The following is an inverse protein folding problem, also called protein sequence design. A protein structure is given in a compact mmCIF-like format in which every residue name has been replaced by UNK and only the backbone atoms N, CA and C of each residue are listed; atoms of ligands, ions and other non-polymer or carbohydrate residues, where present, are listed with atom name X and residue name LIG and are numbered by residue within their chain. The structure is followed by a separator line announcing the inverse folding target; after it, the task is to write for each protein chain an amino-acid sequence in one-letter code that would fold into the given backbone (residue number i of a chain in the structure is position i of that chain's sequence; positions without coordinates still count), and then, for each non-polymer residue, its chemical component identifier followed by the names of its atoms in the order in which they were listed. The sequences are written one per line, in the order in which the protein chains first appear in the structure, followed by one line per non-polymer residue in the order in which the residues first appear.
data_IF_154571356266
#
_entry.id   IF_154571356266
#
_cell.length_a   1.000
_cell.length_b   1.000
_cell.length_c   1.000
_cell.angle_alpha   90.00
_cell.angle_beta   90.00
_cell.angle_gamma   90.00
#
_symmetry.space_group_name_H-M   'P 1'
#
loop_
_entity.id
_entity.type
_entity.pdbx_description
1 polymer ?
#
# COMPACT_ATOMS: atom_id res chain seq x y z
N UNK A 1 -20.34 -15.41 -1.93
CA UNK A 1 -20.68 -17.61 -2.16
C UNK A 1 -19.33 -17.58 -2.21
N UNK A 2 -18.48 -18.66 -1.42
CA UNK A 2 -17.52 -19.33 -1.78
C UNK A 2 -17.36 -20.87 -2.09
N UNK A 3 -16.74 -21.43 -2.99
CA UNK A 3 -17.23 -23.14 -3.07
C UNK A 3 -15.35 -23.22 -3.02
N UNK A 4 -16.27 -24.65 -1.90
CA UNK A 4 -15.07 -25.33 -1.40
C UNK A 4 -15.00 -26.87 -1.64
N UNK A 5 -14.61 -27.44 -0.88
CA UNK A 5 -14.56 -28.99 -0.90
C UNK A 5 -14.76 -29.83 0.39
N UNK A 6 -16.27 -30.25 0.40
CA UNK A 6 -16.73 -30.46 1.63
C UNK A 6 -16.49 -32.12 2.24
N UNK A 7 -15.55 -32.23 2.85
CA UNK A 7 -14.93 -33.59 3.10
C UNK A 7 -16.04 -34.64 3.59
N UNK A 8 -17.14 -34.24 4.67
CA UNK A 8 -18.21 -34.91 5.36
C UNK A 8 -19.22 -35.39 4.22
N UNK A 9 -18.94 -34.26 3.08
CA UNK A 9 -19.58 -34.85 1.38
C UNK A 9 -18.84 -35.75 0.17
N UNK A 10 -18.01 -36.59 1.31
CA UNK A 10 -17.17 -37.06 -0.04
C UNK A 10 -16.18 -36.16 -0.95
N UNK A 11 -15.64 -35.14 -0.58
CA UNK A 11 -14.88 -33.92 -1.32
C UNK A 11 -16.33 -33.55 -2.66
N UNK A 12 -17.73 -33.66 -2.08
CA UNK A 12 -18.09 -33.07 -3.50
C UNK A 12 -18.36 -31.28 -3.25
N UNK A 13 -18.24 -30.74 -4.24
CA UNK A 13 -18.43 -29.46 -4.19
C UNK A 13 -19.63 -28.39 -3.30
N UNK A 14 -19.31 -27.86 -2.15
CA UNK A 14 -19.92 -27.10 -1.46
C UNK A 14 -19.76 -25.48 -1.44
N UNK A 15 -21.28 -24.75 -1.01
CA UNK A 15 -21.35 -23.51 -1.23
C UNK A 15 -21.64 -22.80 0.00
N UNK A 16 -20.43 -22.17 0.57
CA UNK A 16 -20.66 -21.39 1.62
C UNK A 16 -20.70 -19.41 1.58
N UNK A 17 -22.14 -18.85 1.89
CA UNK A 17 -22.44 -17.93 1.79
C UNK A 17 -21.76 -16.93 3.34
N UNK A 18 -20.99 -16.01 2.28
CA UNK A 18 -19.99 -14.77 3.65
C UNK A 18 -20.68 -13.74 2.91
N UNK A 19 -21.22 -13.33 4.36
CA UNK A 19 -21.95 -11.84 3.94
C UNK A 19 -21.18 -10.81 4.86
N UNK A 20 -21.54 -9.56 4.93
CA UNK A 20 -21.13 -7.96 4.89
C UNK A 20 -22.65 -8.00 5.62
N UNK A 21 -22.80 -7.90 6.90
CA UNK A 21 -23.76 -7.55 7.13
C UNK A 21 -24.42 -5.54 7.10
N UNK A 22 -23.16 -5.28 7.27
CA UNK A 22 -23.01 -3.31 7.09
C UNK A 22 -23.50 -3.16 5.81
N UNK A 23 -23.01 -3.32 5.15
CA UNK A 23 -22.80 -3.20 3.47
C UNK A 23 -24.27 -3.76 2.91
N UNK A 24 -24.84 -4.87 3.36
CA UNK A 24 -26.02 -4.82 2.73
C UNK A 24 -26.94 -4.32 3.59
N UNK A 25 -27.40 -3.50 4.87
CA UNK A 25 -28.03 -2.98 5.43
C UNK A 25 -28.13 -1.67 4.68
N UNK A 26 -26.62 -0.74 4.84
CA UNK A 26 -26.85 0.29 3.91
C UNK A 26 -26.59 0.45 2.41
N UNK A 27 -26.67 -0.41 1.54
CA UNK A 27 -27.10 -0.32 -0.07
C UNK A 27 -28.27 -1.13 -0.28
N UNK A 28 -28.94 -1.77 0.42
CA UNK A 28 -30.28 -2.50 0.22
C UNK A 28 -30.57 -3.04 -0.62
N UNK A 29 -29.11 -4.06 -1.54
CA UNK A 29 -29.17 -4.71 -3.09
C UNK A 29 -27.80 -5.66 -2.33
N UNK A 30 -28.23 -6.88 -3.09
CA UNK A 30 -27.12 -7.82 -2.90
C UNK A 30 -26.12 -7.98 -4.00
N UNK A 31 -25.21 -7.47 -3.96
CA UNK A 31 -24.34 -7.64 -5.14
C UNK A 31 -22.94 -9.27 -4.61
N UNK A 32 -23.24 -9.78 -5.68
CA UNK A 32 -22.53 -11.25 -5.33
C UNK A 32 -21.37 -11.49 -6.10
N UNK A 33 -20.14 -12.18 -5.08
CA UNK A 33 -19.28 -12.28 -5.36
C UNK A 33 -18.90 -13.67 -5.37
N UNK A 34 -18.49 -14.56 -6.61
CA UNK A 34 -18.24 -15.63 -6.42
C UNK A 34 -16.75 -16.31 -6.28
N UNK A 35 -16.18 -16.87 -4.90
CA UNK A 35 -14.68 -17.47 -5.12
C UNK A 35 -14.34 -18.42 -4.99
N UNK A 36 -13.80 -19.23 -5.64
CA UNK A 36 -13.34 -20.56 -5.35
C UNK A 36 -12.22 -20.64 -4.65
N UNK A 37 -12.27 -21.53 -3.80
CA UNK A 37 -11.46 -21.65 -2.94
C UNK A 37 -11.02 -23.00 -2.90
N UNK A 38 -9.96 -23.03 -4.03
CA UNK A 38 -9.34 -24.42 -4.40
C UNK A 38 -8.78 -24.92 -3.48
N UNK A 39 -8.93 -26.62 -3.15
CA UNK A 39 -7.97 -27.53 -2.86
C UNK A 39 -8.43 -26.84 -1.34
N UNK A 40 -9.36 -26.31 -0.60
CA UNK A 40 -9.61 -25.93 0.64
C UNK A 40 -10.66 -27.07 1.34
N UNK A 41 -10.39 -28.05 2.05
CA UNK A 41 -11.47 -28.94 2.44
C UNK A 41 -11.99 -28.67 4.33
N UNK A 42 -11.70 -26.64 4.81
CA UNK A 42 -12.39 -26.50 5.68
C UNK A 42 -13.23 -25.70 5.81
N UNK A 43 -14.11 -25.37 6.08
CA UNK A 43 -15.30 -24.74 6.86
C UNK A 43 -14.73 -23.29 6.60
N UNK A 44 -13.80 -23.22 8.16
CA UNK A 44 -13.28 -22.31 8.42
C UNK A 44 -12.12 -21.59 7.45
N UNK A 45 -11.45 -22.38 6.69
CA UNK A 45 -10.91 -21.51 5.58
C UNK A 45 -11.52 -20.91 4.67
N UNK A 46 -12.71 -21.52 4.41
CA UNK A 46 -13.68 -21.00 3.28
C UNK A 46 -13.86 -20.00 3.88
N UNK A 47 -14.54 -19.95 4.91
CA UNK A 47 -15.16 -18.61 5.39
C UNK A 47 -14.43 -17.28 5.32
N UNK A 48 -12.88 -17.63 5.58
CA UNK A 48 -11.90 -16.73 5.52
C UNK A 48 -11.19 -16.17 4.12
N UNK A 49 -11.13 -17.41 3.29
CA UNK A 49 -11.19 -16.58 1.55
C UNK A 49 -12.20 -15.89 1.25
N UNK A 50 -13.64 -16.51 1.59
CA UNK A 50 -14.67 -15.05 1.54
C UNK A 50 -14.29 -13.93 2.21
N UNK A 51 -14.49 -13.48 3.44
CA UNK A 51 -13.75 -12.46 4.29
C UNK A 51 -12.64 -11.66 3.28
N UNK A 52 -11.65 -12.41 2.77
CA UNK A 52 -10.53 -11.83 2.29
C UNK A 52 -10.87 -11.00 1.44
N UNK A 53 -12.15 -11.74 0.39
CA UNK A 53 -12.57 -11.15 -1.05
C UNK A 53 -13.13 -10.12 -0.81
N UNK A 54 -14.16 -10.17 0.23
CA UNK A 54 -14.93 -8.73 0.81
C UNK A 54 -14.59 -7.78 0.83
N UNK A 55 -13.50 -7.89 2.18
CA UNK A 55 -12.48 -6.89 2.50
C UNK A 55 -12.14 -6.09 1.29
N UNK A 56 -11.56 -6.92 0.61
CA UNK A 56 -10.97 -6.74 -0.57
C UNK A 56 -11.37 -5.85 -1.49
N UNK A 57 -12.55 -6.42 -1.54
CA UNK A 57 -13.29 -5.69 -2.40
C UNK A 57 -13.72 -4.14 -2.01
N UNK A 58 -13.87 -4.24 -0.61
CA UNK A 58 -14.06 -2.90 -0.07
C UNK A 58 -13.11 -1.70 0.17
N UNK A 59 -11.95 -2.43 0.44
CA UNK A 59 -11.06 -1.62 0.63
C UNK A 59 -9.84 -1.07 -0.33
N UNK A 60 -9.75 -1.95 -1.05
CA UNK A 60 -8.85 -2.28 -2.35
C UNK A 60 -9.60 -1.58 -3.66
N UNK A 61 -9.85 -0.59 -3.43
CA UNK A 61 -11.10 0.29 -4.86
C UNK A 61 -9.94 0.85 -5.86
N UNK A 62 -8.99 1.39 -5.66
CA UNK A 62 -8.02 1.69 -6.35
C UNK A 62 -7.09 1.34 -7.46
N UNK A 63 -6.80 1.11 -8.53
CA UNK A 63 -6.17 0.34 -8.89
C UNK A 63 -5.27 2.00 -9.86
N UNK A 64 -3.80 1.90 -10.42
CA UNK A 64 -3.05 3.15 -11.15
C UNK A 64 -2.10 2.04 -11.57
N UNK A 65 -2.28 3.02 -12.75
CA UNK A 65 -0.83 2.68 -13.12
C UNK A 65 0.21 3.80 -13.35
N UNK A 66 1.07 3.42 -13.18
CA UNK A 66 2.93 4.34 -13.00
C UNK A 66 3.39 4.25 -13.86
N UNK A 67 4.28 5.41 -14.66
CA UNK A 67 5.26 5.66 -15.49
C UNK A 67 6.54 6.21 -14.57
N UNK A 68 7.20 5.61 -14.47
CA UNK A 68 8.72 5.38 -13.47
C UNK A 68 9.64 5.54 -14.44
N UNK A 69 11.30 6.13 -14.20
CA UNK A 69 12.36 6.21 -14.57
C UNK A 69 13.02 4.25 -14.32
N UNK A 70 14.24 4.75 -14.40
CA UNK A 70 15.18 3.07 -14.00
C UNK A 70 14.73 2.83 -12.72
N UNK A 71 14.63 3.49 -11.89
CA UNK A 71 14.06 3.00 -10.22
C UNK A 71 12.91 2.26 -10.55
N UNK A 72 11.87 2.38 -11.57
CA UNK A 72 10.64 1.06 -12.12
C UNK A 72 11.39 -0.53 -12.28
N UNK A 73 12.93 -0.80 -12.01
CA UNK A 73 13.27 -2.02 -12.65
C UNK A 73 13.60 -2.72 -11.05
N UNK A 74 13.52 -1.43 -10.40
CA UNK A 74 13.70 -2.40 -8.78
C UNK A 74 12.39 -2.79 -7.86
N UNK A 75 11.54 -2.83 -8.33
CA UNK A 75 10.17 -3.70 -7.35
C UNK A 75 9.95 -4.65 -8.49
N UNK A 76 9.44 -5.94 -7.93
CA UNK A 76 8.90 -6.96 -8.70
C UNK A 76 7.49 -7.19 -8.54
N UNK A 77 7.00 -7.81 -9.12
CA UNK A 77 5.62 -8.21 -9.19
C UNK A 77 5.38 -9.39 -7.78
N UNK A 78 3.88 -8.81 -7.32
CA UNK A 78 4.05 -9.23 -6.11
C UNK A 78 4.52 -8.08 -4.31
N UNK A 79 5.56 -7.40 -4.99
CA UNK A 79 6.22 -6.66 -3.84
C UNK A 79 4.93 -5.36 -3.86
N UNK A 80 5.25 -4.40 -2.65
CA UNK A 80 4.27 -3.91 -2.35
C UNK A 80 5.37 -2.53 -2.57
N UNK A 81 4.56 -1.56 -3.28
CA UNK A 81 5.56 -0.04 -2.87
C UNK A 81 4.82 1.20 -2.49
N UNK A 82 5.47 2.21 -2.03
CA UNK A 82 4.82 3.00 -1.59
C UNK A 82 4.60 4.22 -2.24
N UNK A 83 3.48 5.15 -3.08
CA UNK A 83 3.15 6.09 -4.15
C UNK A 83 3.04 7.29 -2.91
N UNK A 84 3.81 8.16 -3.36
CA UNK A 84 3.43 9.74 -2.97
C UNK A 84 3.09 10.68 -4.31
N UNK A 85 2.03 11.29 -4.25
CA UNK A 85 1.25 11.86 -5.52
C UNK A 85 1.14 13.15 -5.27
N UNK A 86 1.48 13.83 -5.19
CA UNK A 86 0.96 15.67 -5.04
C UNK A 86 -0.34 15.66 -4.58
N UNK A 87 -0.79 15.80 -6.08
CA UNK A 87 -2.20 15.48 -6.26
C UNK A 87 -3.43 15.09 -5.29
N UNK A 88 -3.27 13.84 -4.70
CA UNK A 88 -3.89 13.57 -3.10
C UNK A 88 -3.20 14.32 -1.95
N UNK A 89 -2.08 14.49 -1.99
CA UNK A 89 -1.53 14.80 -0.74
C UNK A 89 -1.53 16.52 -0.69
N UNK A 90 -2.24 17.41 -1.46
CA UNK A 90 -2.08 18.87 -1.81
C UNK A 90 -0.70 19.50 -1.44
N UNK A 91 0.39 18.93 -1.38
CA UNK A 91 1.58 19.43 -1.16
C UNK A 91 2.64 18.35 -1.99
N UNK A 92 4.23 18.94 -2.40
CA UNK A 92 5.11 17.54 -2.53
C UNK A 92 5.77 17.45 -1.11
N UNK A 93 5.54 16.29 -1.27
CA UNK A 93 5.95 14.68 -0.18
C UNK A 93 6.99 14.03 -0.89
N UNK A 94 7.47 14.24 -1.89
CA UNK A 94 8.56 13.08 -2.11
C UNK A 94 9.88 14.35 -3.78
N UNK A 95 10.87 13.46 -3.54
CA UNK A 95 11.61 13.95 -5.04
C UNK A 95 12.96 13.30 -4.87
N UNK A 96 14.22 13.69 -5.11
CA UNK A 96 15.67 13.43 -5.32
C UNK A 96 16.40 13.86 -3.86
N UNK A 97 17.54 13.08 -3.30
CA UNK A 97 18.40 13.69 -2.48
C UNK A 97 19.23 14.02 -3.43
N UNK A 98 19.38 15.13 -2.91
CA UNK A 98 20.65 16.42 -3.57
C UNK A 98 22.21 15.83 -2.73
N UNK A 99 21.99 15.49 -1.55
CA UNK A 99 23.63 15.45 -0.71
C UNK A 99 23.39 15.03 0.59
N UNK A 100 24.01 13.76 1.06
CA UNK A 100 23.76 13.13 2.36
C UNK A 100 25.36 13.50 3.17
N UNK A 101 25.15 14.24 4.76
CA UNK A 101 26.24 14.23 5.80
C UNK A 101 25.66 13.87 6.97
N UNK A 102 25.85 12.61 7.22
CA UNK A 102 25.96 12.02 8.30
C UNK A 102 24.30 11.40 8.28
N UNK A 103 23.54 12.51 9.49
CA UNK A 103 22.22 12.75 9.91
C UNK A 103 21.95 13.37 8.87
N UNK A 104 22.03 14.03 8.10
CA UNK A 104 22.19 15.52 7.40
C UNK A 104 21.69 15.11 6.07
N UNK A 105 19.96 15.06 5.74
CA UNK A 105 19.89 14.63 4.37
C UNK A 105 19.50 16.22 3.60
N UNK A 106 19.92 16.67 2.23
CA UNK A 106 19.40 17.68 2.40
C UNK A 106 18.79 17.42 0.53
N UNK A 107 17.59 17.34 0.49
CA UNK A 107 16.45 17.15 -0.56
C UNK A 107 16.73 18.43 -1.75
N UNK A 108 15.97 17.94 -2.53
CA UNK A 108 15.73 18.89 -3.90
C UNK A 108 15.12 19.92 -3.69
N UNK A 109 14.21 20.23 -3.02
CA UNK A 109 13.15 21.21 -3.24
C UNK A 109 13.55 21.83 -1.46
N UNK A 110 12.07 23.15 -1.03
CA UNK A 110 11.91 23.21 0.02
C UNK A 110 10.77 22.39 -0.13
N UNK A 111 10.64 22.21 1.40
CA UNK A 111 9.22 20.81 2.04
C UNK A 111 8.54 21.63 2.80
N UNK A 112 7.36 21.51 3.45
CA UNK A 112 6.79 21.91 4.58
C UNK A 112 6.94 20.70 5.45
N UNK A 113 7.14 20.97 7.21
CA UNK A 113 7.16 19.98 8.28
C UNK A 113 6.16 20.28 9.01
N UNK A 114 5.49 19.23 8.73
CA UNK A 114 4.16 19.01 9.98
C UNK A 114 4.90 18.09 11.33
N UNK A 115 4.29 18.22 12.18
CA UNK A 115 4.71 18.15 13.60
C UNK A 115 4.61 16.26 13.41
N UNK A 116 5.71 15.37 13.90
CA UNK A 116 6.02 13.96 13.87
C UNK A 116 6.20 13.16 12.26
N UNK A 117 6.69 14.32 11.48
CA UNK A 117 7.02 13.73 10.35
C UNK A 117 8.26 12.85 10.62
N UNK A 118 8.19 11.88 9.49
CA UNK A 118 9.37 11.10 8.80
C UNK A 118 9.69 11.02 7.60
N UNK A 119 11.18 11.17 7.63
CA UNK A 119 11.74 11.19 5.93
C UNK A 119 11.93 9.54 5.99
N UNK A 120 11.21 8.85 5.03
CA UNK A 120 11.47 7.70 4.15
C UNK A 120 12.45 7.87 3.19
N UNK A 121 13.41 6.82 3.30
CA UNK A 121 14.49 7.09 2.09
C UNK A 121 14.84 5.95 1.37
N UNK A 122 14.85 5.97 -0.15
CA UNK A 122 15.36 5.03 -0.30
C UNK A 122 17.18 4.44 -0.52
N UNK A 123 17.52 3.39 -0.17
CA UNK A 123 18.85 3.01 -0.14
C UNK A 123 19.31 2.03 -1.12
N UNK A 124 21.11 2.43 -1.12
CA UNK A 124 21.16 1.90 -2.26
C UNK A 124 21.03 0.49 -2.73
N UNK A 125 20.70 -0.44 -1.70
CA UNK A 125 20.61 -1.39 -1.53
C UNK A 125 19.41 -2.08 -2.12
N UNK A 126 18.29 -1.32 -2.88
CA UNK A 126 16.76 -1.20 -2.74
C UNK A 126 15.80 -1.10 -1.73
N UNK A 127 16.14 -1.45 -0.56
CA UNK A 127 15.36 -0.97 0.74
C UNK A 127 14.97 -0.04 0.94
N UNK A 128 14.14 0.47 1.75
CA UNK A 128 13.13 1.63 1.95
C UNK A 128 13.31 1.65 3.84
N UNK A 129 13.61 2.56 4.04
CA UNK A 129 14.12 3.04 6.00
C UNK A 129 13.44 4.30 5.93
N UNK A 130 12.53 4.60 7.01
CA UNK A 130 12.10 5.62 7.80
C UNK A 130 12.59 5.98 8.83
N UNK A 131 12.93 7.77 9.20
CA UNK A 131 13.26 7.93 10.45
C UNK A 131 12.91 9.27 11.00
N UNK A 132 12.35 9.46 11.45
CA UNK A 132 11.77 10.39 12.53
C UNK A 132 12.35 11.95 12.08
N UNK A 133 11.90 13.07 11.56
CA UNK A 133 12.62 13.97 11.27
C UNK A 133 12.80 15.04 12.59
N UNK A 134 14.13 15.54 13.25
CA UNK A 134 14.26 15.87 14.32
C UNK A 134 14.03 17.45 14.51
N UNK A 135 14.70 18.08 12.90
CA UNK A 135 15.07 19.98 12.22
C UNK A 135 14.83 19.81 11.20
N UNK A 136 14.39 20.51 10.18
CA UNK A 136 14.58 21.60 9.01
C UNK A 136 15.47 22.62 9.44
N UNK A 137 16.31 22.77 8.28
CA UNK A 137 16.81 24.40 7.79
C UNK A 137 17.13 24.57 6.60
N UNK A 138 16.25 24.84 5.75
CA UNK A 138 15.54 24.82 4.22
C UNK A 138 15.37 24.04 4.22
N UNK A 139 16.44 23.42 3.02
CA UNK A 139 16.56 21.97 2.17
C UNK A 139 17.15 20.74 2.85
N UNK A 140 17.73 21.32 4.13
CA UNK A 140 18.61 20.47 5.09
C UNK A 140 17.24 19.59 6.11
N UNK A 141 17.08 17.92 5.88
CA UNK A 141 16.66 17.51 7.16
C UNK A 141 17.48 17.00 7.99
N UNK A 142 17.61 17.52 8.97
CA UNK A 142 18.29 16.39 10.38
C UNK A 142 17.22 15.11 10.76
N UNK A 143 17.65 14.03 10.11
CA UNK A 143 17.17 12.63 10.89
C UNK A 143 17.48 12.15 12.23
N UNK A 144 16.58 11.54 13.70
CA UNK A 144 16.67 11.27 14.88
C UNK A 144 18.14 10.01 14.77
N UNK A 145 17.83 9.32 14.27
CA UNK A 145 19.35 8.27 13.86
C UNK A 145 19.49 7.90 12.25
N UNK A 146 20.62 7.71 11.93
CA UNK A 146 21.58 6.96 11.16
C UNK A 146 20.37 6.35 10.49
N UNK A 147 20.60 6.01 8.97
CA UNK A 147 20.27 4.87 8.49
C UNK A 147 20.99 3.62 8.38
N UNK A 148 20.00 2.18 7.94
CA UNK A 148 21.33 1.12 7.74
C UNK A 148 22.45 1.09 7.04
N UNK A 149 21.99 1.83 6.11
CA UNK A 149 23.21 2.13 4.81
C UNK A 149 22.78 3.85 4.58
N UNK A 150 24.23 4.08 4.45
CA UNK A 150 24.22 5.49 4.03
C UNK A 150 23.45 6.13 2.92
N UNK A 151 22.27 6.64 2.78
CA UNK A 151 21.67 7.31 1.60
C UNK A 151 22.68 7.93 0.34
N UNK A 152 22.19 7.69 -0.80
CA UNK A 152 23.29 8.29 -2.00
C UNK A 152 22.45 9.74 -2.72
N UNK A 153 22.99 10.24 -2.76
CA UNK A 153 22.92 11.25 -4.10
C UNK A 153 21.54 10.59 -5.02
N UNK A 154 20.77 11.50 -5.50
CA UNK A 154 19.71 10.59 -6.72
C UNK A 154 18.46 9.61 -6.06
N UNK A 155 18.86 8.98 -4.70
CA UNK A 155 17.91 8.36 -4.11
C UNK A 155 16.70 9.28 -3.87
N UNK A 156 15.62 8.29 -4.02
CA UNK A 156 14.27 9.11 -3.37
C UNK A 156 14.12 8.91 -2.53
N UNK A 157 13.52 10.00 -1.96
CA UNK A 157 12.74 10.56 -0.39
C UNK A 157 11.55 10.71 -0.67
N UNK A 158 10.84 9.99 0.57
CA UNK A 158 9.51 11.07 0.65
C UNK A 158 9.18 11.38 2.40
N UNK A 159 7.95 12.05 2.73
CA UNK A 159 8.03 12.72 3.89
C UNK A 159 6.42 12.11 4.14
N UNK A 160 6.78 11.41 5.50
CA UNK A 160 5.20 10.18 5.99
C UNK A 160 5.19 11.38 7.45
N UNK A 161 3.43 11.37 7.74
CA UNK A 161 2.99 12.21 8.90
C UNK A 161 1.96 11.60 8.60
N UNK A 162 0.84 11.69 10.05
CA UNK A 162 -0.15 10.99 10.57
C UNK A 162 -1.23 11.74 9.58
N UNK A 163 -1.43 12.57 8.95
CA UNK A 163 -2.43 12.70 7.80
C UNK A 163 -2.38 12.63 6.85
N UNK A 164 -1.19 12.32 6.56
CA UNK A 164 -0.80 11.54 5.21
C UNK A 164 -0.11 10.03 5.23
N UNK A 165 -1.30 9.52 5.17
CA UNK A 165 -0.82 7.90 4.76
C UNK A 165 -0.12 7.90 3.61
N UNK A 166 0.76 7.19 3.13
CA UNK A 166 1.47 6.95 2.19
C UNK A 166 0.70 6.11 1.75
N UNK A 167 0.27 6.15 0.41
CA UNK A 167 -0.43 5.04 -0.08
C UNK A 167 0.25 3.73 -0.81
N UNK A 168 -0.04 2.62 -0.14
CA UNK A 168 0.76 1.34 -0.41
C UNK A 168 -0.33 0.52 -1.87
N UNK A 169 0.86 0.19 -2.92
CA UNK A 169 0.17 -0.47 -4.10
C UNK A 169 0.74 -1.76 -4.49
N UNK A 170 0.05 -2.69 -4.16
CA UNK A 170 1.01 -4.07 -4.65
C UNK A 170 1.08 -4.00 -6.26
N UNK A 171 2.08 -4.45 -6.54
CA UNK A 171 2.65 -4.16 -7.95
C UNK A 171 2.06 -5.53 -9.42
N UNK A 172 1.29 -5.66 -9.74
CA UNK A 172 0.46 -6.73 -10.73
C UNK A 172 1.35 -7.16 -11.67
N UNK A 173 1.83 -6.21 -12.15
CA UNK A 173 2.49 -6.33 -13.90
C UNK A 173 3.68 -4.97 -13.71
N UNK A 174 4.38 -5.50 -14.18
CA UNK A 174 5.87 -4.65 -14.94
C UNK A 174 6.19 -4.91 -16.05
N UNK A 175 5.65 -3.64 -16.90
CA UNK A 175 6.35 -3.73 -18.32
C UNK A 175 7.29 -2.64 -18.90
N UNK A 176 8.03 -2.55 -19.91
CA UNK A 176 9.29 -1.55 -20.28
C UNK A 176 8.88 -1.15 -21.61
N UNK A 177 7.79 -0.33 -21.48
CA UNK A 177 7.75 0.02 -23.23
C UNK A 177 8.95 0.88 -23.74
N UNK A 178 9.87 1.73 -22.92
CA UNK A 178 11.09 2.32 -23.30
C UNK A 178 12.31 1.75 -22.76
N UNK A 179 13.01 1.83 -23.14
CA UNK A 179 14.47 1.54 -22.70
C UNK A 179 14.77 2.07 -21.17
N UNK A 180 13.77 3.28 -21.25
CA UNK A 180 14.40 4.06 -19.65
C UNK A 180 13.34 4.31 -19.02
N UNK A 181 11.98 3.62 -19.30
CA UNK A 181 10.60 4.12 -18.91
C UNK A 181 10.60 2.26 -18.20
N UNK A 182 9.64 2.30 -17.11
CA UNK A 182 9.02 1.29 -16.61
C UNK A 182 7.64 1.61 -16.47
N UNK A 183 6.62 0.89 -16.81
CA UNK A 183 5.23 0.58 -16.54
C UNK A 183 4.99 -0.01 -15.69
N UNK A 184 4.43 0.52 -14.30
CA UNK A 184 3.79 -0.40 -13.19
C UNK A 184 2.72 -0.69 -12.63
N UNK A 185 2.07 -1.43 -13.07
CA UNK A 185 0.51 -1.87 -13.06
C UNK A 185 -0.18 -2.30 -11.27
N UNK A 186 -0.35 -1.13 -10.57
CA UNK A 186 -0.63 -1.82 -8.92
C UNK A 186 -1.90 -1.40 -9.02
N UNK A 187 -2.38 -2.14 -7.64
CA UNK A 187 -3.66 -2.28 -6.76
C UNK A 187 -3.22 -2.10 -5.72
N UNK A 188 -4.09 -0.93 -5.00
CA UNK A 188 -3.86 -0.54 -3.32
C UNK A 188 -3.99 -1.43 -2.74
N UNK A 189 -3.19 -1.71 -1.79
CA UNK A 189 -3.02 -2.22 -1.14
C UNK A 189 -2.96 -1.75 0.55
N UNK A 190 -3.41 -2.24 1.43
CA UNK A 190 -4.46 -2.31 2.98
C UNK A 190 -3.98 -2.89 4.06
N UNK A 191 -3.13 -2.70 4.68
CA UNK A 191 -2.31 -3.85 5.68
C UNK A 191 -3.44 -4.55 6.96
N UNK A 192 -4.28 -3.29 6.81
CA UNK A 192 -5.16 -3.27 7.95
C UNK A 192 -6.29 -4.51 7.75
N UNK A 193 -6.54 -4.77 6.31
CA UNK A 193 -7.43 -6.14 6.35
C UNK A 193 -6.61 -7.67 6.70
N UNK A 194 -5.97 -7.65 6.65
CA UNK A 194 -5.31 -8.94 7.23
C UNK A 194 -5.66 -9.31 8.99
N UNK A 195 -5.72 -7.95 9.70
CA UNK A 195 -6.10 -8.00 11.07
C UNK A 195 -7.26 -8.35 11.23
N UNK A 196 -8.02 -7.88 10.40
CA UNK A 196 -9.60 -7.26 10.12
C UNK A 196 -10.00 -8.99 10.23
N UNK A 197 -9.59 -9.90 9.36
CA UNK A 197 -9.83 -11.60 8.61
C UNK A 197 -9.55 -12.30 9.78
N UNK A 198 -8.13 -11.92 10.60
CA UNK A 198 -7.64 -13.08 11.69
C UNK A 198 -8.33 -12.63 12.93
N UNK A 199 -8.59 -11.62 13.43
CA UNK A 199 -9.15 -10.91 14.27
C UNK A 199 -10.22 -10.12 14.72
N UNK A 200 -11.38 -9.92 13.26
CA UNK A 200 -12.30 -9.20 13.50
C UNK A 200 -12.09 -7.85 13.86
N UNK A 201 -10.85 -7.18 13.42
CA UNK A 201 -10.52 -6.06 13.79
C UNK A 201 -11.51 -5.18 12.73
N UNK A 202 -11.77 -3.57 13.16
CA UNK A 202 -12.20 -2.63 12.49
C UNK A 202 -10.88 -2.45 10.90
N UNK A 203 -11.59 -2.35 10.14
CA UNK A 203 -11.08 -1.95 8.50
C UNK A 203 -10.70 -0.59 9.01
N UNK A 204 -9.84 0.25 8.87
CA UNK A 204 -9.90 1.57 8.67
C UNK A 204 -10.04 2.07 7.22
N UNK A 205 -11.53 2.53 6.69
CA UNK A 205 -11.82 2.35 5.88
C UNK A 205 -11.46 4.59 5.55
N UNK A 206 -10.75 5.58 6.17
CA UNK A 206 -10.37 6.82 6.50
C UNK A 206 -10.25 7.06 4.98
N UNK A 207 -9.53 6.49 4.08
CA UNK A 207 -8.64 6.65 2.70
C UNK A 207 -9.70 6.78 1.75
N UNK A 208 -10.71 6.43 2.10
CA UNK A 208 -11.81 6.12 0.66
C UNK A 208 -13.04 7.42 0.79
N UNK A 209 -13.01 7.89 1.72
CA UNK A 209 -14.42 8.75 2.42
C UNK A 209 -14.33 10.11 1.85
N UNK A 210 -12.95 10.84 1.01
CA UNK A 210 -13.30 12.21 0.88
C UNK A 210 -13.24 12.24 -0.70
N UNK A 211 -14.29 12.01 -0.86
CA UNK A 211 -15.16 12.45 -2.40
C UNK A 211 -16.62 12.42 -2.58
N UNK A 212 -17.21 13.63 -1.45
CA UNK A 212 -18.10 14.18 -1.43
C UNK A 212 -18.53 15.53 -0.64
N UNK A 213 -17.74 16.58 -1.09
CA UNK A 213 -18.28 17.89 -0.86
C UNK A 213 -18.07 19.07 -2.11
#
# INVERSE_FOLDING_TARGET
MVTWDNPDQSFSTDKEPVFDEVALAESGSVNELSVEAYGCTSLAQAQRAGQYALITEQTQTRGGTFRVGLDGGIPKTGQIIAVADPMLAGRANGGRISSVAGRVITVDRDIDLPTGAKLRVNLPSGKTEARVITSLTGRRVTVAASFSEVPEAECGWILEYDDLKTMQFLVRNITRPEWHQYQLECIQHEPSKFDAIDFGAVVDTEGASSRES
#
